data_IF_313787431380
#
_entry.id   IF_313787431380
#
_cell.length_a   1.000
_cell.length_b   1.000
_cell.length_c   1.000
_cell.angle_alpha   90.00
_cell.angle_beta   90.00
_cell.angle_gamma   90.00
#
_symmetry.space_group_name_H-M   'P 1'
#
loop_
_entity.id
_entity.type
_entity.pdbx_description
1 polymer ?
#
# COMPACT_ATOMS: atom_id res chain seq x y z
N UNK A 1 5.72 -2.80 10.86
CA UNK A 1 6.16 -4.44 10.67
C UNK A 1 7.39 -3.49 10.78
N UNK A 2 8.44 -4.27 11.61
CA UNK A 2 9.49 -3.96 12.04
C UNK A 2 10.63 -3.40 10.81
N UNK A 3 11.35 -2.41 10.18
CA UNK A 3 11.78 -2.23 9.11
C UNK A 3 13.16 -1.92 9.97
N UNK A 4 14.31 -2.45 9.99
CA UNK A 4 15.68 -2.00 10.56
C UNK A 4 16.77 -1.63 9.63
N UNK A 5 16.75 -2.56 8.55
CA UNK A 5 17.59 -2.46 6.88
C UNK A 5 16.73 -2.29 5.94
N UNK A 6 16.21 -1.52 5.43
CA UNK A 6 15.58 -1.84 4.17
C UNK A 6 16.40 -2.65 2.92
N UNK A 7 17.33 -2.85 3.01
CA UNK A 7 17.98 -4.15 1.83
C UNK A 7 18.03 -5.24 2.75
N UNK A 8 17.89 -5.22 3.66
CA UNK A 8 17.56 -6.55 4.02
C UNK A 8 15.90 -6.70 3.77
N UNK A 9 15.70 -8.60 3.48
CA UNK A 9 14.23 -8.91 3.14
C UNK A 9 13.92 -9.02 4.55
N UNK A 10 12.21 -8.47 4.84
CA UNK A 10 11.28 -8.55 5.21
C UNK A 10 10.09 -9.05 5.39
N UNK A 11 9.72 -10.45 6.52
CA UNK A 11 8.99 -11.15 5.61
C UNK A 11 7.69 -10.30 5.81
N UNK A 12 6.21 -11.01 5.54
CA UNK A 12 4.87 -9.92 5.63
C UNK A 12 4.56 -10.61 6.90
N UNK A 13 3.69 -10.03 8.50
CA UNK A 13 2.82 -10.32 9.00
C UNK A 13 2.35 -11.65 9.61
N UNK A 14 2.85 -12.52 10.78
CA UNK A 14 2.03 -13.35 10.76
C UNK A 14 0.23 -13.07 10.30
N UNK A 15 -0.59 -12.40 10.58
CA UNK A 15 -1.38 -11.97 9.91
C UNK A 15 -1.64 -11.46 8.23
N UNK A 16 -0.75 -10.87 7.58
CA UNK A 16 -0.60 -11.12 6.17
C UNK A 16 -0.65 -12.72 6.03
N UNK A 17 0.31 -13.41 6.47
CA UNK A 17 0.77 -14.67 6.15
C UNK A 17 -0.49 -16.03 6.18
N UNK A 18 -1.16 -15.64 6.94
CA UNK A 18 -2.42 -16.29 7.25
C UNK A 18 -3.16 -16.14 6.14
N UNK A 19 -3.18 -14.75 5.32
CA UNK A 19 -4.26 -15.31 3.88
C UNK A 19 -3.89 -15.75 2.61
N UNK A 20 -4.03 -17.06 2.62
CA UNK A 20 -3.70 -17.85 1.50
C UNK A 20 -4.78 -18.09 0.14
N UNK A 21 -5.50 -17.30 0.13
CA UNK A 21 -6.31 -17.38 -0.91
C UNK A 21 -7.84 -16.15 -0.70
N UNK A 22 -8.58 -16.40 -2.52
CA UNK A 22 -9.20 -15.01 -2.28
C UNK A 22 -10.01 -15.08 -1.30
N UNK A 23 -10.72 -16.09 -1.20
CA UNK A 23 -11.85 -16.78 0.21
C UNK A 23 -11.64 -15.94 1.42
N UNK A 24 -10.12 -16.61 1.70
CA UNK A 24 -9.29 -16.12 3.31
C UNK A 24 -9.38 -14.55 3.35
N UNK A 25 -8.70 -13.79 2.36
CA UNK A 25 -9.14 -12.60 2.68
C UNK A 25 -10.31 -11.82 2.65
N UNK A 26 -11.24 -12.04 1.71
CA UNK A 26 -12.52 -11.44 1.78
C UNK A 26 -13.14 -11.81 3.00
N UNK A 27 -13.41 -12.81 3.52
CA UNK A 27 -13.56 -13.40 5.16
C UNK A 27 -13.34 -12.20 6.22
N UNK A 28 -11.86 -12.04 6.15
CA UNK A 28 -11.15 -11.60 6.66
C UNK A 28 -11.14 -9.99 6.83
N UNK A 29 -11.38 -9.55 5.49
CA UNK A 29 -11.45 -8.15 5.30
C UNK A 29 -13.04 -7.85 5.88
N UNK A 30 -13.46 -9.01 5.66
CA UNK A 30 -15.37 -8.38 6.30
C UNK A 30 -15.61 -8.30 7.95
N UNK A 31 -14.37 -9.09 8.36
CA UNK A 31 -14.10 -9.79 9.59
C UNK A 31 -13.20 -8.17 10.40
N UNK A 32 -12.61 -7.52 9.27
CA UNK A 32 -11.78 -6.06 10.10
C UNK A 32 -13.29 -5.04 9.67
N UNK A 33 -13.27 -4.78 8.81
CA UNK A 33 -14.76 -4.01 8.49
C UNK A 33 -15.60 -4.12 9.67
N UNK A 34 -15.99 -4.95 10.14
CA UNK A 34 -16.84 -4.82 11.17
C UNK A 34 -16.41 -4.71 12.34
N UNK A 35 -15.37 -5.52 12.68
CA UNK A 35 -14.75 -4.93 13.81
C UNK A 35 -15.02 -3.21 14.16
N UNK A 36 -13.68 -2.62 13.12
CA UNK A 36 -14.53 -1.07 12.52
C UNK A 36 -15.13 -0.58 13.08
N UNK A 37 -16.17 -1.04 12.38
CA UNK A 37 -17.73 -0.47 12.08
C UNK A 37 -17.76 -0.44 13.82
N UNK A 38 -17.71 -1.60 14.63
CA UNK A 38 -18.17 -1.63 15.95
C UNK A 38 -17.50 -1.25 17.09
N UNK A 39 -16.61 -0.19 16.88
CA UNK A 39 -15.64 0.47 17.53
C UNK A 39 -15.45 1.66 17.15
N UNK A 40 -16.43 2.24 16.70
CA UNK A 40 -17.37 3.72 16.67
C UNK A 40 -15.85 4.63 16.73
N UNK A 41 -15.02 4.48 16.21
CA UNK A 41 -13.81 5.35 16.43
C UNK A 41 -12.91 5.39 15.14
N UNK A 42 -13.26 6.55 14.37
CA UNK A 42 -13.09 6.30 13.01
C UNK A 42 -11.38 6.83 12.24
N UNK A 43 -10.65 7.86 14.01
CA UNK A 43 -9.19 7.69 13.80
C UNK A 43 -8.34 6.52 14.05
N UNK A 44 -9.05 5.38 14.23
CA UNK A 44 -8.23 3.97 14.38
C UNK A 44 -7.45 3.86 13.13
N UNK A 45 -6.17 3.23 12.66
CA UNK A 45 -6.18 3.01 11.43
C UNK A 45 -6.86 1.54 11.07
N UNK A 46 -7.70 1.37 9.79
CA UNK A 46 -7.65 0.36 9.20
C UNK A 46 -8.10 -0.01 8.01
N UNK A 47 -7.41 -1.25 7.47
CA UNK A 47 -7.59 -1.59 6.59
C UNK A 47 -9.35 -1.52 6.04
N UNK A 48 -9.88 -0.94 5.34
CA UNK A 48 -11.50 -1.08 5.28
C UNK A 48 -11.94 -1.78 3.78
N UNK A 49 -12.57 -2.35 4.18
CA UNK A 49 -13.49 -3.23 2.87
C UNK A 49 -14.73 -2.39 1.98
N UNK A 50 -14.41 -2.21 1.26
CA UNK A 50 -15.28 -1.54 -0.14
C UNK A 50 -15.63 -2.54 -1.10
N UNK A 51 -16.77 -2.77 -1.06
CA UNK A 51 -17.69 -3.05 -1.72
C UNK A 51 -18.62 -3.26 -3.18
N UNK A 52 -18.50 -1.64 -3.00
CA UNK A 52 -19.22 -1.04 -3.47
C UNK A 52 -18.36 0.94 -4.22
N UNK A 53 -18.09 0.97 -4.94
CA UNK A 53 -16.96 2.33 -5.37
C UNK A 53 -18.18 3.60 -4.68
N UNK A 54 -18.68 3.41 -4.14
CA UNK A 54 -19.68 5.16 -3.55
C UNK A 54 -19.14 4.73 -2.42
N UNK A 55 -18.67 3.57 -1.40
CA UNK A 55 -18.38 3.76 0.01
C UNK A 55 -17.33 3.93 0.62
N UNK A 56 -16.33 4.86 -0.58
CA UNK A 56 -15.05 5.29 -0.03
C UNK A 56 -15.25 6.17 1.16
N UNK A 57 -14.58 5.78 2.64
CA UNK A 57 -15.17 6.44 3.49
C UNK A 57 -14.38 8.39 3.71
N UNK A 58 -14.70 9.04 3.95
CA UNK A 58 -14.36 10.44 4.17
C UNK A 58 -13.35 10.35 5.01
N UNK A 59 -12.49 10.10 5.91
CA UNK A 59 -11.20 9.46 7.18
C UNK A 59 -10.35 8.46 6.37
N UNK A 60 -10.73 8.01 4.81
CA UNK A 60 -9.29 7.08 3.92
C UNK A 60 -8.50 8.78 4.15
N UNK A 61 -6.97 7.97 4.28
CA UNK A 61 -6.00 8.37 3.99
C UNK A 61 -4.98 8.54 2.85
N UNK A 62 -5.14 10.16 2.98
CA UNK A 62 -4.71 10.39 1.73
C UNK A 62 -3.23 10.09 1.47
N UNK A 63 -2.90 9.65 0.40
CA UNK A 63 -1.42 8.49 0.43
C UNK A 63 -0.74 8.99 -1.11
N UNK A 64 -1.55 10.13 -1.96
CA UNK A 64 -1.02 10.49 -3.02
C UNK A 64 -2.26 11.63 -3.27
N UNK A 65 -2.16 11.97 -5.07
CA UNK A 65 -2.30 13.32 -5.47
C UNK A 65 -2.75 13.22 -6.99
N UNK A 66 -3.55 13.34 -7.65
CA UNK A 66 -3.58 12.69 -8.72
C UNK A 66 -2.87 14.51 -9.47
N UNK A 67 -2.74 14.28 -10.81
CA UNK A 67 -2.94 15.90 -11.81
C UNK A 67 -3.13 16.74 -11.75
N UNK A 68 -4.60 16.37 -11.18
CA UNK A 68 -5.56 17.20 -10.92
C UNK A 68 -6.03 17.85 -10.02
N UNK A 69 -4.87 17.10 -8.63
CA UNK A 69 -4.67 17.95 -7.12
C UNK A 69 -5.62 17.05 -6.39
N UNK A 70 -6.19 16.22 -7.00
CA UNK A 70 -7.99 15.40 -6.35
C UNK A 70 -6.98 14.24 -5.32
N UNK A 71 -7.32 13.96 -4.46
CA UNK A 71 -6.40 13.14 -3.27
C UNK A 71 -6.80 11.71 -3.77
N UNK A 72 -5.42 10.86 -3.90
CA UNK A 72 -4.95 9.34 -3.91
C UNK A 72 -5.21 8.86 -2.86
N UNK A 73 -5.89 7.70 -2.95
CA UNK A 73 -5.81 6.81 -1.44
C UNK A 73 -5.35 5.35 -1.64
N UNK A 74 -4.61 4.89 -0.77
CA UNK A 74 -3.78 3.37 -0.85
C UNK A 74 -4.63 2.31 -0.59
N UNK A 75 -4.91 1.36 -2.23
CA UNK A 75 -6.05 0.00 -2.25
C UNK A 75 -4.98 -0.82 -1.93
N UNK A 76 -6.02 -1.71 -1.93
CA UNK A 76 -4.90 -2.91 -2.24
C UNK A 76 -6.32 -4.66 -2.03
N UNK A 77 -6.23 -5.24 -2.58
CA UNK A 77 -7.28 -6.33 -2.92
C UNK A 77 -6.08 -7.80 -3.87
N UNK A 78 -6.97 -8.59 -3.04
CA UNK A 78 -6.84 -9.88 -3.76
C UNK A 78 -6.93 -9.87 -5.35
N UNK A 79 -5.84 -10.38 -6.04
CA UNK A 79 -6.11 -10.63 -7.74
C UNK A 79 -5.33 -11.83 -7.91
N UNK A 80 -6.54 -12.65 -8.71
CA UNK A 80 -5.95 -13.82 -9.00
C UNK A 80 -5.35 -14.79 -8.24
N UNK A 81 -4.41 -15.74 -8.99
CA UNK A 81 -2.86 -16.18 -8.49
C UNK A 81 -1.47 -15.28 -7.96
N UNK A 82 -1.93 -13.85 -8.20
CA UNK A 82 -0.44 -12.89 -8.07
C UNK A 82 -0.91 -12.47 -6.58
N UNK A 83 -1.71 -12.68 -5.66
CA UNK A 83 -1.90 -12.13 -4.43
C UNK A 83 -2.39 -11.15 -3.78
N UNK A 84 -1.91 -10.51 -2.57
CA UNK A 84 -3.15 -9.38 -2.01
C UNK A 84 -1.72 -8.17 -2.83
N UNK A 85 -2.45 -7.72 -2.93
CA UNK A 85 -1.40 -6.55 -3.98
C UNK A 85 -1.84 -5.18 -3.52
N UNK A 86 -1.04 -3.75 -3.28
CA UNK A 86 -1.38 -2.41 -3.26
C UNK A 86 -1.37 -1.66 -4.24
N UNK A 87 -2.52 -0.37 -4.68
CA UNK A 87 -2.55 0.32 -5.46
C UNK A 87 -2.56 1.35 -5.31
N UNK A 88 -3.85 1.98 -6.06
CA UNK A 88 -4.58 3.39 -5.77
C UNK A 88 -5.73 3.20 -5.82
N UNK A 89 -6.98 4.23 -5.12
CA UNK A 89 -8.44 4.28 -5.32
C UNK A 89 -8.48 5.56 -5.00
N UNK A 90 -9.64 6.26 -6.01
CA UNK A 90 -10.26 7.95 -5.32
C UNK A 90 -11.86 7.41 -6.01
N UNK A 91 -12.78 8.80 -5.39
CA UNK A 91 -13.81 8.80 -6.11
C UNK A 91 -13.78 9.22 -7.43
N UNK A 92 -14.61 8.58 -7.91
CA UNK A 92 -14.46 8.53 -9.84
C UNK A 92 -13.26 7.75 -10.80
N UNK A 93 -12.90 6.89 -9.81
CA UNK A 93 -12.11 5.71 -10.03
C UNK A 93 -13.05 4.41 -9.88
N UNK A 94 -12.97 3.98 -11.38
CA UNK A 94 -13.71 2.41 -10.90
C UNK A 94 -13.11 1.73 -9.94
N UNK A 95 -12.91 1.01 -8.82
CA UNK A 95 -12.37 0.26 -8.10
C UNK A 95 -10.87 1.05 -7.77
N UNK A 96 -10.38 -0.33 -7.33
CA UNK A 96 -9.14 -0.26 -6.93
C UNK A 96 -8.08 -0.67 -8.76
N UNK A 97 -7.09 0.69 -8.53
CA UNK A 97 -6.14 -0.08 -9.58
C UNK A 97 -4.45 -0.06 -9.25
N UNK A 98 -3.86 -1.15 -9.69
CA UNK A 98 -2.52 -2.07 -9.29
C UNK A 98 -1.72 -2.07 -10.04
N UNK A 99 -0.93 -1.52 -10.24
CA UNK A 99 0.40 -2.26 -10.33
C UNK A 99 1.37 -3.34 -10.69
N UNK A 100 1.05 -4.43 -11.53
CA UNK A 100 1.24 -5.64 -11.56
C UNK A 100 2.14 -5.69 -13.44
N UNK A 101 3.31 -6.61 -13.05
CA UNK A 101 3.87 -7.04 -14.42
C UNK A 101 3.70 -5.90 -15.41
N UNK A 102 4.06 -5.11 -15.00
CA UNK A 102 4.15 -4.07 -16.29
C UNK A 102 3.34 -3.27 -16.66
N UNK A 103 2.02 -3.19 -16.34
CA UNK A 103 0.84 -2.99 -16.53
C UNK A 103 -0.02 -2.54 -15.28
N UNK A 104 -1.00 -1.51 -15.15
CA UNK A 104 -1.67 -1.50 -14.65
C UNK A 104 -3.22 -1.80 -14.43
N UNK A 105 -3.79 -2.83 -13.68
CA UNK A 105 -4.72 -3.51 -13.41
C UNK A 105 -6.00 -2.25 -13.04
N UNK A 106 -6.55 -2.43 -13.84
CA UNK A 106 -7.77 -1.02 -13.55
C UNK A 106 -9.05 -2.09 -12.49
N UNK A 107 -9.84 -1.50 -12.07
CA UNK A 107 -11.35 -1.93 -11.68
C UNK A 107 -11.39 -2.92 -10.87
N UNK A 108 -10.36 -3.35 -10.03
CA UNK A 108 -10.82 -3.94 -9.41
C UNK A 108 -11.56 -4.17 -8.25
N UNK A 109 -12.30 -4.61 -8.03
CA UNK A 109 -13.46 -4.82 -6.73
C UNK A 109 -13.45 -6.46 -6.25
N UNK A 110 -14.29 -6.33 -5.11
CA UNK A 110 -14.12 -5.60 -4.50
C UNK A 110 -12.28 -5.20 -3.75
N UNK A 111 -12.21 -3.97 -2.54
CA UNK A 111 -10.62 -3.62 -2.43
C UNK A 111 -11.22 -3.13 -1.07
N UNK A 112 -9.82 -2.78 -0.27
CA UNK A 112 -9.47 -2.50 1.15
C UNK A 112 -9.29 -0.97 0.65
N UNK A 113 -9.28 0.08 1.09
CA UNK A 113 -8.78 1.37 1.31
C UNK A 113 -8.42 1.23 2.85
N UNK A 114 -7.13 2.14 3.13
CA UNK A 114 -6.32 2.74 4.55
C UNK A 114 -7.27 4.17 5.01
N UNK A 115 -8.14 3.63 5.93
CA UNK A 115 -8.48 4.39 6.61
C UNK A 115 -7.80 4.83 7.75
N UNK A 116 -8.56 6.18 8.60
CA UNK A 116 -8.14 6.29 10.32
C UNK A 116 -7.41 7.98 10.09
N UNK A 117 -7.23 8.42 11.25
CA UNK A 117 -6.36 9.60 11.24
C UNK A 117 -4.49 9.45 10.81
N UNK A 118 -4.75 10.69 9.61
CA UNK A 118 -3.13 10.89 9.23
C UNK A 118 -2.22 10.51 10.30
N UNK A 119 -2.17 11.40 11.41
CA UNK A 119 -1.20 11.91 12.27
C UNK A 119 -0.75 10.45 12.67
N UNK A 120 -1.05 9.31 12.29
CA UNK A 120 -0.73 8.00 12.89
C UNK A 120 0.34 7.75 12.17
N UNK A 121 0.81 8.28 11.21
CA UNK A 121 1.32 8.01 9.51
C UNK A 121 2.75 9.35 9.49
N UNK A 122 3.95 8.38 8.92
CA UNK A 122 4.59 9.52 8.40
C UNK A 122 5.60 8.98 6.93
N UNK A 123 6.26 9.53 6.42
CA UNK A 123 6.60 9.00 4.96
C UNK A 123 8.16 9.21 4.97
N UNK A 124 8.83 7.66 5.30
CA UNK A 124 10.11 7.59 5.14
C UNK A 124 10.57 7.69 3.87
N UNK A 125 11.57 8.22 3.89
CA UNK A 125 12.57 8.43 2.51
C UNK A 125 13.62 6.60 2.76
N UNK A 126 13.59 5.98 1.52
CA UNK A 126 14.39 5.13 1.59
C UNK A 126 15.42 5.40 0.57
N UNK A 127 16.92 6.20 1.24
CA UNK A 127 18.13 6.05 0.27
C UNK A 127 18.46 5.43 -0.48
N UNK A 128 19.26 5.85 -1.59
CA UNK A 128 19.56 4.73 -2.39
C UNK A 128 20.61 3.99 -1.78
N UNK A 129 21.16 2.60 -2.07
CA UNK A 129 21.82 1.49 -1.26
C UNK A 129 22.97 2.42 -1.18
N UNK A 130 23.98 2.94 -0.72
CA UNK A 130 24.99 3.21 -0.44
C UNK A 130 26.45 2.28 -1.12
N UNK A 131 26.84 2.78 -2.41
CA UNK A 131 27.81 2.24 -2.70
C UNK A 131 29.52 2.43 -1.89
N UNK A 132 28.99 3.35 -1.05
CA UNK A 132 30.29 4.34 -0.44
C UNK A 132 30.06 4.67 1.21
N UNK A 133 30.20 3.93 2.52
CA UNK A 133 29.95 3.81 3.72
C UNK A 133 29.20 5.47 4.46
N UNK A 134 29.45 6.71 3.49
CA UNK A 134 28.80 7.95 3.72
C UNK A 134 26.81 7.93 3.21
N UNK A 135 26.32 7.38 2.96
CA UNK A 135 25.02 7.33 2.40
C UNK A 135 24.53 7.37 3.66
N UNK A 136 23.26 8.23 4.26
CA UNK A 136 22.43 8.16 5.34
C UNK A 136 21.54 7.32 5.14
N UNK A 137 21.78 5.93 5.82
CA UNK A 137 20.76 5.07 6.06
C UNK A 137 19.63 5.90 6.72
N UNK A 138 18.25 5.29 6.41
CA UNK A 138 16.91 5.97 7.02
C UNK A 138 16.78 4.93 8.71
N UNK A 139 16.69 5.61 9.66
CA UNK A 139 16.45 5.30 11.04
C UNK A 139 15.84 3.99 11.25
N UNK A 140 15.79 3.25 11.82
CA UNK A 140 14.64 2.07 12.08
C UNK A 140 13.27 2.48 11.81
N UNK A 141 12.47 2.08 11.63
CA UNK A 141 11.21 2.18 11.16
C UNK A 141 10.18 1.15 11.42
N UNK A 142 8.75 1.67 11.40
CA UNK A 142 7.53 0.54 11.49
C UNK A 142 6.81 0.75 9.87
N UNK A 143 7.20 -0.31 9.07
CA UNK A 143 6.38 0.13 7.93
C UNK A 143 4.87 0.08 7.72
N UNK A 144 4.10 0.41 7.36
CA UNK A 144 3.15 -0.03 7.38
C UNK A 144 2.88 -1.70 5.86
N UNK A 145 2.27 -2.31 6.50
CA UNK A 145 2.65 -3.48 5.18
C UNK A 145 0.70 -3.17 4.75
N UNK A 146 0.98 -3.81 3.63
CA UNK A 146 -0.09 -3.45 2.31
C UNK A 146 -0.33 -5.85 1.69
N UNK A 147 0.38 -6.06 1.63
CA UNK A 147 -0.02 -7.10 1.32
C UNK A 147 1.33 -8.22 0.76
N UNK A 148 1.42 -8.53 -0.09
CA UNK A 148 2.70 -9.54 -0.45
C UNK A 148 2.48 -10.13 -2.12
N UNK A 149 3.55 -10.20 -2.71
CA UNK A 149 3.36 -10.98 -4.14
C UNK A 149 3.40 -12.24 -4.26
N UNK A 150 2.65 -13.22 -4.32
CA UNK A 150 2.67 -14.57 -4.32
C UNK A 150 3.89 -15.27 -4.93
N UNK A 151 4.24 -14.88 -5.52
CA UNK A 151 5.91 -14.99 -6.31
C UNK A 151 6.92 -14.65 -5.50
N UNK A 152 6.15 -13.88 -4.44
CA UNK A 152 7.66 -13.32 -3.65
C UNK A 152 7.03 -13.65 -2.11
N UNK A 153 6.30 -14.36 -1.81
CA UNK A 153 5.01 -14.70 -0.58
C UNK A 153 6.38 -14.43 0.72
N UNK A 154 7.07 -14.88 0.51
CA UNK A 154 8.32 -14.84 1.87
C UNK A 154 8.55 -13.04 2.36
N UNK A 155 8.62 -11.92 1.26
CA UNK A 155 8.61 -10.54 1.16
C UNK A 155 7.09 -9.86 1.53
N UNK A 156 7.07 -9.46 2.37
CA UNK A 156 6.20 -7.67 2.47
C UNK A 156 6.20 -6.95 1.09
N UNK A 157 5.23 -6.83 0.68
CA UNK A 157 4.97 -4.87 -0.01
C UNK A 157 4.36 -4.11 1.21
N UNK A 158 5.37 -2.85 0.98
CA UNK A 158 4.56 -1.93 2.03
C UNK A 158 3.92 -0.78 0.89
N UNK A 159 3.02 0.08 1.51
CA UNK A 159 2.86 1.08 1.25
C UNK A 159 3.94 2.41 0.31
N UNK A 160 3.79 2.13 -0.89
CA UNK A 160 4.79 3.70 -1.14
C UNK A 160 3.77 4.16 -2.14
N UNK A 161 4.86 5.63 -2.69
CA UNK A 161 4.29 6.29 -3.15
C UNK A 161 6.06 6.98 -4.38
N UNK A 162 5.40 7.34 -5.50
CA UNK A 162 6.44 7.66 -6.49
C UNK A 162 5.86 9.00 -7.06
N UNK A 163 6.67 9.99 -7.63
CA UNK A 163 6.64 11.20 -8.25
C UNK A 163 6.32 11.20 -9.61
N UNK A 164 5.20 11.12 -10.21
CA UNK A 164 4.80 11.20 -12.05
C UNK A 164 4.54 12.35 -12.40
N UNK A 165 4.82 13.41 -13.49
CA UNK A 165 3.92 14.58 -14.30
C UNK A 165 3.44 15.15 -13.00
N UNK A 166 3.80 15.42 -12.37
CA UNK A 166 3.14 16.59 -11.10
C UNK A 166 2.30 16.09 -10.27
N UNK A 167 2.09 14.83 -9.81
CA UNK A 167 1.13 13.67 -9.35
C UNK A 167 2.16 12.67 -8.12
N UNK A 168 1.35 12.25 -7.31
CA UNK A 168 1.53 11.37 -6.26
C UNK A 168 1.25 10.18 -6.24
N UNK A 169 1.11 9.01 -6.79
CA UNK A 169 1.12 7.79 -7.23
C UNK A 169 0.91 6.73 -5.82
N UNK A 170 0.56 6.36 -5.59
CA UNK A 170 0.65 5.31 -4.59
C UNK A 170 0.92 3.89 -5.02
N UNK A 171 1.26 3.47 -4.70
CA UNK A 171 1.56 1.68 -5.12
C UNK A 171 2.78 1.15 -4.18
N UNK A 172 3.31 0.12 -4.55
CA UNK A 172 4.21 -0.96 -3.85
C UNK A 172 5.43 -0.54 -3.72
N UNK A 173 6.28 -1.05 -2.77
CA UNK A 173 7.76 -1.09 -2.61
C UNK A 173 8.12 -2.67 -1.86
N UNK A 174 9.00 -2.67 -2.01
CA UNK A 174 9.14 -4.48 -1.04
C UNK A 174 10.99 -4.18 -0.68
N UNK A 175 10.89 -4.97 0.47
CA UNK A 175 12.32 -4.62 1.07
C UNK A 175 13.24 -5.15 0.65
N UNK A 176 14.48 -4.69 0.52
CA UNK A 176 15.20 -5.53 -0.72
C UNK A 176 15.36 -5.13 -2.28
N UNK A 177 14.65 -4.18 -2.63
CA UNK A 177 14.67 -3.79 -3.84
C UNK A 177 14.76 -2.44 -3.65
N UNK A 178 15.71 -2.03 -5.10
CA UNK A 178 16.04 -0.71 -4.78
C UNK A 178 15.27 0.35 -5.93
N UNK A 179 13.77 -0.63 -5.86
CA UNK A 179 12.84 0.42 -6.95
C UNK A 179 11.55 0.21 -5.96
N UNK A 180 10.14 1.53 -6.19
CA UNK A 180 9.06 1.17 -5.81
C UNK A 180 8.37 1.50 -6.86
N UNK A 181 6.89 0.98 -7.40
CA UNK A 181 6.38 0.70 -8.48
C UNK A 181 4.90 1.66 -8.11
N UNK A 182 4.12 2.19 -9.59
CA UNK A 182 2.97 2.30 -8.84
C UNK A 182 2.01 2.63 -10.47
N UNK A 183 0.95 2.77 -10.36
CA UNK A 183 0.63 2.18 -11.99
C UNK A 183 0.57 3.75 -12.02
N UNK A 184 0.17 4.32 -13.59
CA UNK A 184 -0.06 5.29 -14.18
C UNK A 184 -0.36 5.33 -15.54
N UNK A 185 -1.55 5.82 -15.77
CA UNK A 185 -2.03 5.59 -17.72
C UNK A 185 -1.34 4.42 -18.16
N UNK A 186 -2.28 3.48 -17.26
CA UNK A 186 -2.33 1.79 -17.60
C UNK A 186 -1.01 0.55 -17.29
N UNK A 187 -0.26 1.66 -17.77
CA UNK A 187 1.55 0.88 -17.40
C UNK A 187 1.96 0.76 -15.81
N UNK A 188 2.87 -0.15 -15.35
CA UNK A 188 3.62 0.22 -14.25
C UNK A 188 4.83 0.92 -14.08
N UNK A 189 4.74 2.04 -13.40
CA UNK A 189 6.18 2.64 -13.39
C UNK A 189 7.57 2.22 -12.53
N UNK A 190 8.16 2.53 -12.31
CA UNK A 190 9.35 1.92 -11.69
C UNK A 190 10.56 3.60 -10.97
N UNK A 191 10.52 4.03 -10.00
CA UNK A 191 11.38 4.51 -9.23
C UNK A 191 12.15 4.19 -8.57
N UNK A 192 13.62 4.76 -8.32
CA UNK A 192 14.52 4.42 -7.41
C UNK A 192 14.61 5.44 -6.54
N UNK A 193 13.87 6.98 -6.69
CA UNK A 193 13.26 7.18 -5.67
C UNK A 193 12.51 6.32 -4.42
N UNK A 194 12.75 5.59 -3.19
CA UNK A 194 11.42 5.27 -2.24
C UNK A 194 10.95 6.12 -1.19
N UNK A 195 9.89 6.59 -1.27
CA UNK A 195 9.06 6.73 -0.19
C UNK A 195 8.57 5.93 0.39
N UNK A 196 8.15 5.05 1.51
CA UNK A 196 7.10 4.23 2.19
C UNK A 196 6.55 4.82 2.96
N UNK A 197 5.55 4.31 3.59
CA UNK A 197 4.27 5.31 4.45
C UNK A 197 5.03 4.01 6.12
N UNK A 198 5.02 4.51 7.29
CA UNK A 198 5.43 4.58 8.67
C UNK A 198 4.55 4.61 9.38
N UNK A 199 4.69 3.84 10.45
CA UNK A 199 3.49 4.26 11.65
C UNK A 199 4.60 6.04 11.91
N UNK A 200 4.01 6.56 12.76
CA UNK A 200 4.53 7.71 13.44
C UNK A 200 4.93 7.34 14.82
N UNK A 201 5.92 7.85 15.62
CA UNK A 201 6.43 7.69 16.70
C UNK A 201 5.56 8.19 18.19
#
# INVERSE_FOLDING_TARGET
MQVNDWYSFVPPSSALQSIRSHTDWINQARDRRKLYEASNNKTIPCWFLIESEKDIPSNAIRTGTDVGGHALYSARSWYKDAGLLVGKCRPGLSGAHIALNLGEIPKITPFEVLVGDPSHFKWVAVPEKAKDAKAVAPSAFIGVEAGFENAHRHRASFVSQISLENSWQPGKAHSGDPFAFAGYYLKEWRKDTIRVLAWAD
#
